data_IF_845635611651
#
_entry.id   IF_845635611651
#
_cell.length_a   1.000
_cell.length_b   1.000
_cell.length_c   1.000
_cell.angle_alpha   90.00
_cell.angle_beta   90.00
_cell.angle_gamma   90.00
#
_symmetry.space_group_name_H-M   'P 1'
#
loop_
_entity.id
_entity.type
_entity.pdbx_description
1 polymer ?
#
# COMPACT_ATOMS: atom_id res chain seq x y z
N UNK A 1 17.91 -14.04 -18.69
CA UNK A 1 17.52 -13.89 -17.68
C UNK A 1 17.79 -12.48 -17.33
N UNK A 2 16.77 -11.44 -17.18
CA UNK A 2 16.71 -10.05 -17.29
C UNK A 2 15.97 -9.83 -15.76
N UNK A 3 17.27 -9.30 -15.12
CA UNK A 3 17.04 -8.73 -13.64
C UNK A 3 15.87 -6.92 -13.87
N UNK A 4 14.54 -7.23 -13.66
CA UNK A 4 13.88 -6.12 -13.79
C UNK A 4 13.80 -5.27 -12.34
N UNK A 5 15.10 -4.56 -12.43
CA UNK A 5 15.58 -3.24 -11.48
C UNK A 5 14.43 -2.38 -11.66
N UNK A 6 13.59 -2.41 -10.27
CA UNK A 6 12.32 -1.37 -10.26
C UNK A 6 13.20 -0.63 -10.09
N UNK A 7 13.05 0.57 -11.23
CA UNK A 7 13.29 1.96 -10.90
C UNK A 7 12.32 2.80 -9.91
N UNK A 8 13.67 2.92 -8.82
CA UNK A 8 12.72 4.18 -7.78
C UNK A 8 12.31 5.23 -8.39
N UNK A 9 10.99 5.72 -8.55
CA UNK A 9 10.44 7.30 -9.04
C UNK A 9 11.68 8.09 -7.80
N UNK A 10 12.52 8.56 -8.47
CA UNK A 10 13.68 9.78 -7.62
C UNK A 10 12.80 10.84 -7.65
N UNK A 11 11.97 11.44 -8.30
CA UNK A 11 10.86 12.83 -7.93
C UNK A 11 9.25 12.47 -7.30
N UNK A 12 9.19 13.58 -6.61
CA UNK A 12 8.13 13.19 -6.21
C UNK A 12 7.13 14.02 -7.21
N UNK A 13 6.03 13.07 -7.16
CA UNK A 13 4.64 13.64 -7.91
C UNK A 13 3.47 14.78 -7.65
N UNK A 14 2.76 15.28 -8.22
CA UNK A 14 2.51 16.45 -7.92
C UNK A 14 1.45 16.26 -6.91
N UNK A 15 0.72 15.51 -6.40
CA UNK A 15 0.17 15.38 -5.25
C UNK A 15 0.52 14.65 -3.59
N UNK A 16 1.96 14.15 -3.75
CA UNK A 16 2.79 13.98 -2.96
C UNK A 16 3.34 15.16 -2.79
N UNK A 17 3.54 16.59 -3.51
CA UNK A 17 4.66 17.43 -3.19
C UNK A 17 2.83 18.44 -2.54
N UNK A 18 2.13 18.38 -2.93
CA UNK A 18 0.15 19.50 -2.51
C UNK A 18 0.56 18.40 -1.19
N UNK A 19 0.87 17.23 -0.64
CA UNK A 19 0.33 16.82 0.91
C UNK A 19 1.28 17.64 0.99
N UNK A 20 3.03 17.40 0.86
CA UNK A 20 4.21 18.29 1.48
C UNK A 20 3.39 20.23 2.15
N UNK A 21 2.83 20.47 0.96
CA UNK A 21 2.59 21.67 0.94
C UNK A 21 1.50 22.06 1.86
N UNK A 22 0.66 21.32 2.31
CA UNK A 22 -0.25 21.13 2.98
C UNK A 22 -0.20 21.15 4.76
N UNK A 23 0.96 20.27 4.93
CA UNK A 23 1.80 20.05 6.53
C UNK A 23 2.35 21.26 6.52
N UNK A 24 2.88 22.43 5.94
CA UNK A 24 3.93 22.89 5.74
C UNK A 24 3.20 24.23 7.10
N UNK A 25 1.90 24.10 7.26
CA UNK A 25 1.47 24.78 7.87
C UNK A 25 0.97 24.11 9.60
N UNK A 26 1.45 24.38 10.37
CA UNK A 26 1.65 23.03 11.64
C UNK A 26 0.23 22.52 12.20
N UNK A 27 0.43 21.06 12.07
CA UNK A 27 -1.13 20.33 12.39
C UNK A 27 -0.45 20.05 14.04
N UNK A 28 -1.79 19.82 14.60
CA UNK A 28 -1.56 19.13 16.03
C UNK A 28 -1.57 17.47 15.59
N UNK A 29 -1.24 16.87 16.85
CA UNK A 29 -0.54 15.33 16.19
C UNK A 29 -1.64 14.58 16.03
N UNK A 30 -2.81 14.77 16.64
CA UNK A 30 -4.42 14.15 16.34
C UNK A 30 -4.67 14.43 15.03
N UNK A 31 -4.44 15.21 13.93
CA UNK A 31 -4.66 15.78 12.75
C UNK A 31 -3.80 14.93 12.12
N UNK A 32 -2.19 14.86 12.17
CA UNK A 32 -1.77 14.08 11.87
C UNK A 32 -1.90 12.86 11.94
N UNK A 33 -2.46 12.10 13.11
CA UNK A 33 -3.46 10.54 13.43
C UNK A 33 -4.00 10.30 12.33
N UNK A 34 -5.14 11.29 11.71
CA UNK A 34 -6.14 11.18 11.39
C UNK A 34 -5.84 10.80 10.03
N UNK A 35 -4.93 11.70 9.22
CA UNK A 35 -4.75 11.84 7.94
C UNK A 35 -3.68 10.20 8.19
N UNK A 36 -2.82 9.71 8.68
CA UNK A 36 -2.25 8.82 8.54
C UNK A 36 -2.80 7.29 8.53
N UNK A 37 -3.99 7.56 9.15
CA UNK A 37 -5.41 6.64 9.02
C UNK A 37 -5.96 6.17 7.94
N UNK A 38 -6.16 8.01 7.62
CA UNK A 38 -6.86 7.84 6.38
C UNK A 38 -5.80 7.71 4.91
N UNK A 39 -4.71 7.64 4.91
CA UNK A 39 -3.82 7.00 4.08
C UNK A 39 -3.51 5.23 3.83
N UNK A 40 -3.06 4.83 5.59
CA UNK A 40 -3.29 3.32 5.41
C UNK A 40 -4.34 2.45 4.97
N UNK A 41 -5.69 2.96 5.47
CA UNK A 41 -6.92 2.88 5.15
C UNK A 41 -6.64 2.34 3.58
N UNK A 42 -6.89 3.76 3.06
CA UNK A 42 -6.59 3.49 1.17
C UNK A 42 -5.54 2.32 0.77
N UNK A 43 -4.39 2.32 0.99
CA UNK A 43 -3.66 1.75 0.88
C UNK A 43 -3.61 0.03 1.02
N UNK A 44 -3.79 0.04 2.41
CA UNK A 44 -4.37 -1.55 2.94
C UNK A 44 -5.62 -2.18 1.93
N UNK A 45 -6.75 -1.11 1.42
CA UNK A 45 -8.02 -1.69 0.58
C UNK A 45 -7.30 -2.12 -0.80
N UNK A 46 -6.68 -1.60 -1.25
CA UNK A 46 -5.76 -1.73 -2.76
C UNK A 46 -4.60 -2.87 -2.56
N UNK A 47 -4.13 -2.98 -1.37
CA UNK A 47 -3.48 -4.03 -1.19
C UNK A 47 -4.41 -5.31 -1.23
N UNK A 48 -5.28 -5.19 -0.30
CA UNK A 48 -6.48 -6.61 -0.44
C UNK A 48 -6.89 -6.40 -2.39
N UNK A 49 -7.31 -5.86 -2.94
CA UNK A 49 -7.51 -6.07 -4.21
C UNK A 49 -6.40 -6.40 -4.79
N UNK A 50 -5.48 -6.18 -5.12
CA UNK A 50 -4.47 -6.71 -5.46
C UNK A 50 -4.14 -8.06 -5.64
N UNK A 51 -4.37 -8.74 -4.10
CA UNK A 51 -4.04 -9.67 -3.52
C UNK A 51 -4.88 -10.90 -4.05
N UNK A 52 -6.30 -10.70 -4.41
CA UNK A 52 -7.91 -11.36 -4.39
C UNK A 52 -7.19 -11.62 -5.99
N UNK A 53 -6.79 -10.34 -6.91
CA UNK A 53 -6.47 -10.18 -8.12
C UNK A 53 -5.44 -11.41 -8.42
N UNK A 54 -4.76 -11.05 -7.59
CA UNK A 54 -2.81 -12.52 -8.12
C UNK A 54 -3.49 -13.59 -7.33
N UNK A 55 -4.49 -13.92 -6.28
CA UNK A 55 -5.09 -15.47 -6.39
C UNK A 55 -6.20 -15.53 -7.63
N UNK A 56 -7.02 -15.29 -7.58
CA UNK A 56 -8.08 -15.57 -9.09
C UNK A 56 -7.08 -15.89 -10.64
N UNK A 57 -5.57 -15.21 -10.79
CA UNK A 57 -5.02 -15.17 -11.46
C UNK A 57 -4.47 -16.35 -11.72
N UNK A 58 -3.71 -17.00 -10.19
CA UNK A 58 -2.85 -18.07 -10.37
C UNK A 58 -3.98 -19.11 -9.96
N UNK A 59 -5.39 -19.32 -9.75
CA UNK A 59 -6.09 -19.79 -9.75
C UNK A 59 -5.61 -20.75 -7.65
N UNK A 60 -5.19 -19.69 -6.93
CA UNK A 60 -4.85 -19.84 -5.40
C UNK A 60 -6.43 -19.98 -5.05
N UNK A 61 -7.04 -21.10 -4.30
CA UNK A 61 -8.70 -21.27 -3.67
C UNK A 61 -8.10 -20.43 -2.41
N UNK A 62 -9.35 -19.88 -1.70
CA UNK A 62 -8.98 -19.18 -0.70
C UNK A 62 -8.62 -19.83 0.40
N UNK A 63 -8.71 -21.61 0.09
CA UNK A 63 -8.29 -22.20 1.34
C UNK A 63 -6.67 -22.62 0.85
N UNK A 64 -6.03 -22.10 0.34
CA UNK A 64 -4.85 -22.23 -0.16
C UNK A 64 -4.32 -21.05 0.74
N UNK A 65 -4.65 -19.72 0.05
CA UNK A 65 -4.26 -18.62 0.88
C UNK A 65 -4.21 -18.62 2.31
N UNK A 66 -5.60 -19.16 2.92
CA UNK A 66 -5.38 -19.93 4.47
C UNK A 66 -4.36 -20.77 4.86
N UNK A 67 -3.97 -21.49 3.83
CA UNK A 67 -2.94 -22.45 4.66
C UNK A 67 -1.72 -21.86 4.24
N UNK A 68 -1.41 -20.85 3.83
CA UNK A 68 0.00 -20.26 3.48
C UNK A 68 0.02 -18.51 4.82
N UNK A 69 -1.06 -18.02 5.21
CA UNK A 69 -1.12 -17.53 5.90
C UNK A 69 -0.98 -18.28 7.47
N UNK A 70 -1.81 -19.58 7.68
CA UNK A 70 -1.36 -20.21 9.47
C UNK A 70 -0.07 -21.40 8.92
N UNK A 71 0.84 -20.90 8.30
CA UNK A 71 2.07 -21.91 7.91
C UNK A 71 3.48 -21.58 8.74
N UNK A 72 3.72 -22.06 10.04
CA UNK A 72 4.47 -21.31 10.66
C UNK A 72 6.10 -21.55 9.81
N UNK A 73 6.53 -20.39 9.54
CA UNK A 73 7.75 -20.60 9.29
C UNK A 73 8.99 -20.46 10.60
#
# INVERSE_FOLDING_TARGET
MASTASTQPTKLNSLQISLLRLFERGMSDEEILEIRELLVAHMSKKLLVEVERVNEERGYTAADVEAMLNDPS
#
